data_IF_850379685241
#
_entry.id   IF_850379685241
#
_cell.length_a   1.000
_cell.length_b   1.000
_cell.length_c   1.000
_cell.angle_alpha   90.00
_cell.angle_beta   90.00
_cell.angle_gamma   90.00
#
_symmetry.space_group_name_H-M   'P 1'
#
loop_
_entity.id
_entity.type
_entity.pdbx_description
1 polymer ?
#
# COMPACT_ATOMS: atom_id res chain seq x y z
N UNK A 1 -21.54 78.83 3.82
CA UNK A 1 -20.71 77.92 2.90
C UNK A 1 -20.12 77.09 3.01
N UNK A 2 -20.04 75.63 3.21
CA UNK A 2 -18.58 75.00 2.86
C UNK A 2 -18.19 74.68 4.55
N UNK A 3 -18.52 72.79 4.46
CA UNK A 3 -17.96 71.79 5.07
C UNK A 3 -17.45 71.53 6.56
N UNK A 4 -17.39 70.91 7.18
CA UNK A 4 -17.88 69.05 7.25
C UNK A 4 -16.06 68.60 6.82
N UNK A 5 -15.34 68.18 8.25
CA UNK A 5 -14.52 67.35 8.00
C UNK A 5 -14.18 66.09 9.06
N UNK A 6 -15.06 65.37 9.39
CA UNK A 6 -15.35 63.96 10.01
C UNK A 6 -13.57 63.26 8.94
N UNK A 7 -12.80 62.63 10.06
CA UNK A 7 -12.22 61.82 9.71
C UNK A 7 -11.70 60.31 10.66
N UNK A 8 -12.70 59.51 11.05
CA UNK A 8 -12.53 58.23 12.05
C UNK A 8 -10.98 57.71 10.99
N UNK A 9 -10.31 57.40 11.76
CA UNK A 9 -9.08 56.47 11.64
C UNK A 9 -9.41 54.56 11.46
N UNK A 10 -9.82 53.91 10.65
CA UNK A 10 -10.02 52.49 11.03
C UNK A 10 -8.32 51.78 10.45
N UNK A 11 -7.78 51.17 11.71
CA UNK A 11 -6.64 50.17 11.48
C UNK A 11 -7.20 48.89 10.89
N UNK A 12 -7.10 48.49 9.80
CA UNK A 12 -7.42 47.23 9.40
C UNK A 12 -6.29 46.28 9.26
N UNK A 13 -6.21 45.19 9.98
CA UNK A 13 -5.52 44.15 10.25
C UNK A 13 -5.98 42.89 9.90
N UNK A 14 -5.09 42.29 8.54
CA UNK A 14 -5.53 41.34 7.89
C UNK A 14 -4.70 40.26 8.57
N UNK A 15 -5.06 39.86 8.99
CA UNK A 15 -4.65 38.12 9.61
C UNK A 15 -4.76 37.22 8.56
N UNK A 16 -3.48 36.49 8.03
CA UNK A 16 -3.39 35.93 6.90
C UNK A 16 -3.46 34.42 7.96
N UNK A 17 -4.05 33.51 8.01
CA UNK A 17 -4.76 32.40 8.11
C UNK A 17 -3.82 31.51 7.22
N UNK A 18 -2.69 31.07 7.81
CA UNK A 18 -2.23 29.68 7.39
C UNK A 18 -2.64 28.48 7.75
N UNK A 19 -3.83 28.06 6.77
CA UNK A 19 -3.94 26.79 7.09
C UNK A 19 -2.96 25.77 6.59
N UNK A 20 -2.39 24.69 7.87
CA UNK A 20 -1.57 23.92 7.83
C UNK A 20 -2.18 22.52 7.42
N UNK A 21 -1.77 22.54 5.66
CA UNK A 21 -2.38 21.15 5.63
C UNK A 21 -1.73 20.37 5.92
N UNK A 22 -2.14 19.51 7.28
CA UNK A 22 -1.06 18.18 7.48
C UNK A 22 -1.80 17.03 6.14
N UNK A 23 -0.85 16.95 5.72
CA UNK A 23 -1.33 15.83 5.24
C UNK A 23 -1.52 14.48 5.86
N UNK A 24 -2.99 13.95 5.67
CA UNK A 24 -2.94 12.92 6.36
C UNK A 24 -2.05 11.35 5.83
N UNK A 25 -1.47 10.82 6.83
CA UNK A 25 -0.92 9.91 5.99
C UNK A 25 -2.30 8.68 5.59
N UNK A 26 -1.64 8.33 4.49
CA UNK A 26 -2.54 7.40 3.01
C UNK A 26 -2.68 6.20 3.99
N UNK A 27 -4.21 6.21 4.36
CA UNK A 27 -4.89 5.08 5.56
C UNK A 27 -5.50 4.35 4.45
N UNK A 28 -5.21 2.60 4.12
CA UNK A 28 -5.76 1.92 3.31
C UNK A 28 -7.69 1.49 4.83
N UNK A 29 -9.03 2.07 3.61
CA UNK A 29 -10.16 2.14 4.38
C UNK A 29 -10.36 0.85 4.65
N UNK A 30 -11.47 0.51 5.75
CA UNK A 30 -12.32 -0.27 6.65
C UNK A 30 -12.66 -1.62 5.23
N UNK A 31 -13.20 -0.92 4.70
CA UNK A 31 -13.82 -1.59 3.52
C UNK A 31 -13.31 -1.53 1.61
N UNK A 32 -13.03 -2.45 0.82
CA UNK A 32 -12.58 -2.30 -0.09
C UNK A 32 -13.05 -1.15 -1.39
N UNK A 33 -12.59 -0.67 -1.13
CA UNK A 33 -12.92 0.30 -2.87
C UNK A 33 -12.74 0.06 -4.10
N UNK A 34 -13.89 -0.01 -5.15
CA UNK A 34 -13.71 -1.15 -6.16
C UNK A 34 -13.84 0.48 -7.28
N UNK A 35 -12.46 0.18 -8.44
CA UNK A 35 -12.46 0.96 -9.14
C UNK A 35 -12.43 0.93 -10.35
N UNK A 36 -13.37 1.41 -11.31
CA UNK A 36 -13.53 1.07 -12.62
C UNK A 36 -12.09 0.81 -13.36
N UNK A 37 -11.92 0.43 -15.06
CA UNK A 37 -11.10 0.39 -15.65
C UNK A 37 -9.87 -1.08 -15.36
N UNK A 38 -10.57 -1.50 -14.45
CA UNK A 38 -9.34 -2.95 -14.25
C UNK A 38 -9.97 -4.29 -14.68
N UNK A 39 -10.73 -3.61 -15.97
CA UNK A 39 -11.23 -5.24 -16.07
C UNK A 39 -10.81 -6.26 -17.15
N UNK A 40 -9.64 -4.89 -17.97
CA UNK A 40 -8.23 -5.88 -19.09
C UNK A 40 -6.76 -5.74 -18.31
N UNK A 41 -6.14 -6.53 -18.22
CA UNK A 41 -4.69 -6.14 -17.96
C UNK A 41 -4.35 -5.43 -19.40
N UNK A 42 -4.59 -5.59 -20.50
CA UNK A 42 -3.92 -4.39 -21.66
C UNK A 42 -4.20 -3.11 -21.53
N UNK A 43 -5.65 -3.02 -21.18
CA UNK A 43 -6.19 -1.52 -20.62
C UNK A 43 -5.43 -0.86 -19.28
N UNK A 44 -5.37 -1.36 -18.57
CA UNK A 44 -4.24 -1.47 -17.45
C UNK A 44 -3.08 -1.01 -17.70
N UNK A 45 -2.09 -2.06 -18.75
CA UNK A 45 -0.70 -1.52 -19.15
C UNK A 45 -0.65 -0.59 -19.86
N UNK A 46 -1.73 -0.31 -20.84
CA UNK A 46 -1.41 1.16 -21.47
C UNK A 46 -1.83 2.47 -20.41
N UNK A 47 -2.24 2.55 -19.94
CA UNK A 47 -2.65 3.09 -19.17
C UNK A 47 -1.22 3.56 -18.20
N UNK A 48 -0.52 2.98 -17.34
CA UNK A 48 0.27 2.67 -16.83
C UNK A 48 1.83 3.09 -17.43
N UNK A 49 1.77 2.28 -18.94
CA UNK A 49 2.83 2.80 -19.77
C UNK A 49 2.97 4.74 -20.49
N UNK A 50 1.87 5.11 -20.46
CA UNK A 50 1.13 6.29 -20.66
C UNK A 50 1.48 7.49 -20.05
N UNK A 51 1.98 7.31 -18.78
CA UNK A 51 2.11 7.74 -17.29
C UNK A 51 3.80 7.51 -16.95
N UNK A 52 4.73 6.91 -17.78
CA UNK A 52 5.79 6.57 -17.19
C UNK A 52 6.23 5.82 -15.89
N UNK A 53 6.23 4.55 -16.02
CA UNK A 53 6.07 3.50 -14.84
C UNK A 53 7.21 3.67 -14.43
N UNK A 54 7.00 4.19 -12.73
CA UNK A 54 8.10 3.85 -12.00
C UNK A 54 8.48 2.60 -11.42
N UNK A 55 9.59 2.24 -10.37
CA UNK A 55 10.09 0.58 -10.24
C UNK A 55 8.95 -0.38 -9.84
N UNK A 56 7.98 0.29 -8.66
CA UNK A 56 7.30 -0.84 -8.57
C UNK A 56 5.58 -0.81 -9.20
N UNK A 57 5.42 0.27 -9.91
CA UNK A 57 4.22 0.43 -10.91
C UNK A 57 4.28 -0.68 -12.02
N UNK A 58 3.22 -1.26 -12.31
CA UNK A 58 3.10 -2.72 -13.20
C UNK A 58 2.18 -3.48 -13.09
N UNK A 59 1.80 -4.47 -13.84
CA UNK A 59 0.97 -5.72 -13.71
C UNK A 59 1.90 -6.93 -13.20
N UNK A 60 1.37 -7.47 -11.80
CA UNK A 60 2.03 -8.47 -11.41
C UNK A 60 1.03 -9.55 -11.21
N UNK A 61 1.56 -11.20 -11.21
CA UNK A 61 0.84 -12.00 -11.03
C UNK A 61 1.36 -12.79 -9.56
N UNK A 62 0.74 -13.46 -9.09
CA UNK A 62 1.22 -14.01 -7.58
C UNK A 62 1.18 -15.09 -7.75
N UNK A 63 2.48 -16.29 -7.39
CA UNK A 63 2.91 -17.08 -7.84
C UNK A 63 2.35 -18.34 -7.32
N UNK A 64 1.46 -19.28 -7.85
CA UNK A 64 0.94 -20.55 -7.72
C UNK A 64 -0.71 -20.41 -7.15
N UNK A 65 -1.58 -19.07 -7.39
CA UNK A 65 -2.49 -18.43 -6.92
C UNK A 65 -3.03 -17.95 -8.04
N UNK A 66 -2.52 -17.93 -9.31
CA UNK A 66 -3.45 -17.11 -10.97
C UNK A 66 -4.06 -16.17 -10.47
N UNK A 67 -3.87 -15.39 -9.63
CA UNK A 67 -4.33 -13.53 -9.35
C UNK A 67 -3.56 -12.86 -9.80
N UNK A 68 -3.93 -12.14 -10.83
CA UNK A 68 -3.64 -11.11 -11.42
C UNK A 68 -3.75 -9.40 -10.65
N UNK A 69 -2.74 -8.66 -9.96
CA UNK A 69 -2.80 -7.61 -9.61
C UNK A 69 -2.33 -6.13 -10.85
N UNK A 70 -2.92 -5.27 -10.47
CA UNK A 70 -2.14 -3.86 -10.75
C UNK A 70 -1.20 -3.29 -9.60
N UNK A 71 -0.50 -2.50 -9.86
CA UNK A 71 0.36 -1.51 -8.61
C UNK A 71 0.21 0.13 -9.56
N UNK A 72 -0.27 0.85 -9.14
CA UNK A 72 -0.32 1.85 -9.75
C UNK A 72 -0.26 3.23 -8.76
N UNK A 73 0.21 4.68 -8.82
CA UNK A 73 0.16 5.35 -8.01
C UNK A 73 -0.93 5.83 -7.61
N UNK A 74 -1.47 6.40 -6.29
CA UNK A 74 -2.99 6.71 -6.11
C UNK A 74 -3.32 8.13 -6.46
N UNK A 75 -2.41 9.10 -6.92
CA UNK A 75 -2.63 10.22 -7.89
C UNK A 75 -1.12 10.56 -8.58
N UNK A 76 -1.40 11.12 -9.67
CA UNK A 76 0.17 11.43 -10.55
C UNK A 76 1.07 12.23 -9.60
N UNK A 77 0.60 12.63 -8.32
CA UNK A 77 1.43 13.51 -7.62
C UNK A 77 1.99 12.92 -6.09
N UNK A 78 1.14 11.39 -5.36
CA UNK A 78 1.21 10.35 -5.20
C UNK A 78 2.52 9.78 -4.67
N UNK A 79 2.91 9.85 -3.77
CA UNK A 79 4.07 9.11 -3.50
C UNK A 79 3.54 7.53 -3.22
N UNK A 80 2.25 7.47 -2.84
CA UNK A 80 1.54 6.10 -2.30
C UNK A 80 1.37 5.59 -3.33
N UNK A 81 0.82 3.95 -3.49
CA UNK A 81 0.46 3.06 -4.71
C UNK A 81 -0.80 2.44 -4.12
N UNK A 82 -1.36 2.42 -5.13
CA UNK A 82 -2.56 1.40 -4.60
C UNK A 82 -2.01 -0.03 -4.89
N UNK A 83 -2.56 -1.26 -4.57
CA UNK A 83 -2.92 -2.24 -4.95
C UNK A 83 -4.14 -2.85 -5.67
N UNK A 84 -4.66 -3.76 -6.81
CA UNK A 84 -5.93 -3.39 -7.60
C UNK A 84 -6.02 -5.01 -7.87
N UNK A 85 -7.18 -5.38 -7.89
CA UNK A 85 -7.35 -6.67 -8.22
C UNK A 85 -7.81 -6.42 -9.96
N UNK A 86 -7.01 -6.97 -10.99
CA UNK A 86 -7.46 -7.65 -12.38
C UNK A 86 -7.90 -8.37 -12.57
N UNK A 87 -7.54 -9.49 -11.74
CA UNK A 87 -8.11 -11.35 -11.92
C UNK A 87 -7.95 -12.30 -11.14
N UNK A 88 -8.72 -12.78 -10.55
CA UNK A 88 -8.48 -13.84 -9.42
C UNK A 88 -9.20 -14.52 -9.50
N UNK A 89 -9.27 -15.86 -9.19
CA UNK A 89 -9.82 -17.41 -9.20
C UNK A 89 -11.05 -17.69 -8.64
N UNK A 90 -11.30 -16.45 -7.30
CA UNK A 90 -12.35 -16.47 -6.32
C UNK A 90 -13.35 -15.31 -7.59
N UNK A 91 -13.90 -15.97 -7.62
CA UNK A 91 -15.42 -15.53 -8.47
C UNK A 91 -16.21 -14.44 -7.71
N UNK A 92 -16.34 -14.47 -6.10
CA UNK A 92 -16.86 -13.34 -5.75
C UNK A 92 -16.38 -12.20 -5.38
N UNK A 93 -15.46 -11.90 -5.74
CA UNK A 93 -13.88 -10.77 -5.82
C UNK A 93 -14.53 -10.29 -7.04
N UNK A 94 -14.88 -8.77 -7.31
CA UNK A 94 -14.85 -8.40 -8.50
C UNK A 94 -13.57 -7.87 -9.30
N UNK A 95 -13.18 -7.50 -10.15
CA UNK A 95 -12.08 -7.18 -10.42
C UNK A 95 -12.00 -5.46 -10.38
N UNK A 96 -11.06 -4.90 -10.28
CA UNK A 96 -10.82 -3.50 -9.24
C UNK A 96 -10.97 -3.05 -8.30
N UNK A 97 -11.24 -4.39 -7.47
CA UNK A 97 -11.42 -4.56 -6.09
C UNK A 97 -9.76 -4.41 -5.44
N UNK A 98 -9.54 -2.95 -4.53
CA UNK A 98 -8.70 -2.82 -4.34
C UNK A 98 -8.20 -3.58 -2.78
N UNK A 99 -7.11 -4.64 -2.99
CA UNK A 99 -6.67 -4.98 -2.45
C UNK A 99 -5.17 -4.48 -0.86
N UNK A 100 -5.06 -3.58 -1.71
CA UNK A 100 -4.07 -2.74 -0.57
C UNK A 100 -3.64 -1.23 -1.00
N UNK A 101 -2.72 -0.76 -0.19
CA UNK A 101 -2.04 0.10 -0.34
C UNK A 101 -0.38 0.00 0.24
N UNK A 102 0.05 0.51 -0.74
CA UNK A 102 1.67 1.00 -0.64
C UNK A 102 2.44 2.19 -0.13
N UNK A 103 3.16 2.54 0.54
CA UNK A 103 3.67 3.27 0.91
C UNK A 103 5.52 3.20 0.34
N UNK A 104 6.55 4.11 -0.18
CA UNK A 104 7.90 3.91 0.11
C UNK A 104 8.39 3.56 1.39
N UNK A 105 8.62 2.84 1.58
CA UNK A 105 9.49 3.24 2.41
C UNK A 105 11.43 3.47 2.78
N UNK A 106 12.14 3.97 3.57
CA UNK A 106 13.13 4.66 3.71
C UNK A 106 14.80 4.12 2.19
N UNK A 107 14.26 3.17 1.74
CA UNK A 107 14.83 2.29 0.52
C UNK A 107 13.82 2.32 -0.67
N UNK A 108 14.45 2.63 -1.96
CA UNK A 108 13.78 2.44 -3.14
C UNK A 108 13.36 1.36 -3.34
N UNK A 109 13.92 -0.10 -2.92
CA UNK A 109 13.43 -1.42 -3.10
C UNK A 109 12.29 -1.87 -1.76
N UNK A 110 12.31 -1.50 -1.05
CA UNK A 110 11.25 -1.23 -0.01
C UNK A 110 10.30 -0.37 0.24
N UNK A 111 9.04 -1.52 0.33
CA UNK A 111 7.78 -0.39 0.80
C UNK A 111 7.17 -1.39 1.89
N UNK A 112 6.39 -0.36 2.41
CA UNK A 112 5.55 -0.61 3.55
C UNK A 112 4.00 -0.74 2.79
N UNK A 113 3.72 -1.83 2.53
CA UNK A 113 2.21 -2.31 2.29
C UNK A 113 1.26 -2.73 3.26
N UNK A 114 0.28 -1.96 3.40
CA UNK A 114 -1.26 -2.88 4.12
C UNK A 114 -2.35 -3.03 3.47
N UNK A 115 -2.63 -4.48 3.12
CA UNK A 115 -2.94 -5.77 2.29
C UNK A 115 -4.32 -6.39 3.10
N UNK A 116 -5.18 -6.46 2.76
CA UNK A 116 -6.46 -7.31 3.23
C UNK A 116 -5.81 -8.67 2.75
N UNK A 117 -6.42 -9.10 4.00
CA UNK A 117 -5.95 -10.69 4.35
C UNK A 117 -6.45 -11.82 4.43
N UNK A 118 -8.10 -11.30 4.52
CA UNK A 118 -9.38 -12.00 4.39
C UNK A 118 -10.30 -11.85 3.53
N UNK A 119 -11.07 -12.72 2.83
CA UNK A 119 -12.22 -12.31 2.13
C UNK A 119 -13.35 -13.57 2.79
N UNK A 120 -15.06 -12.38 2.93
CA UNK A 120 -15.70 -12.83 3.48
C UNK A 120 -17.17 -12.68 1.79
N UNK A 121 -17.50 -13.58 1.34
CA UNK A 121 -18.16 -13.24 -0.21
C UNK A 121 -17.32 -12.37 -1.29
N UNK A 122 -18.07 -11.37 -1.56
CA UNK A 122 -17.37 -10.53 -2.46
C UNK A 122 -16.83 -9.30 -1.43
N UNK A 123 -16.16 -9.29 -0.31
CA UNK A 123 -15.68 -8.30 0.27
C UNK A 123 -14.52 -8.58 1.02
N UNK A 124 -13.31 -7.86 0.71
CA UNK A 124 -12.20 -7.86 1.72
C UNK A 124 -11.89 -7.21 2.92
N UNK A 125 -11.43 -8.08 3.73
CA UNK A 125 -11.48 -7.39 5.13
C UNK A 125 -10.28 -7.84 6.10
N UNK A 126 -10.09 -8.01 7.54
CA UNK A 126 -8.87 -7.76 7.70
C UNK A 126 -7.10 -6.92 7.42
N UNK A 127 -7.73 -5.53 7.35
CA UNK A 127 -6.02 -5.01 7.01
C UNK A 127 -4.74 -4.95 7.64
N UNK A 128 -3.42 -5.94 7.27
CA UNK A 128 -2.35 -6.49 8.06
C UNK A 128 -1.47 -5.98 7.27
N UNK A 129 -0.50 -5.34 8.19
CA UNK A 129 0.93 -4.53 7.69
C UNK A 129 1.84 -6.05 7.19
N UNK A 130 2.75 -5.85 5.76
CA UNK A 130 3.45 -6.27 4.98
C UNK A 130 4.70 -5.51 4.59
N UNK A 131 6.10 -5.60 4.51
CA UNK A 131 7.07 -4.88 4.29
C UNK A 131 7.44 -5.86 2.85
N UNK A 132 7.02 -5.09 1.47
CA UNK A 132 7.56 -5.78 0.63
C UNK A 132 8.73 -5.09 -0.26
N UNK A 133 9.48 -6.21 -0.49
CA UNK A 133 10.88 -6.10 -0.81
C UNK A 133 10.57 -6.18 -2.35
N UNK A 134 11.16 -5.13 -3.65
CA UNK A 134 11.37 -5.33 -4.84
C UNK A 134 12.98 -5.78 -5.22
N UNK A 135 13.20 -7.19 -6.05
CA UNK A 135 14.27 -7.80 -6.08
C UNK A 135 14.69 -8.28 -7.51
N UNK A 136 15.45 -8.36 -7.96
CA UNK A 136 15.61 -9.07 -9.31
C UNK A 136 15.56 -7.78 -10.18
N UNK A 137 16.23 -6.51 -10.22
CA UNK A 137 16.27 -5.28 -10.53
C UNK A 137 14.62 -4.73 -11.26
N UNK A 138 13.74 -5.25 -10.36
CA UNK A 138 12.15 -4.90 -10.48
C UNK A 138 11.64 -6.28 -10.91
N UNK A 139 12.25 -7.36 -11.60
CA UNK A 139 11.50 -8.79 -11.96
C UNK A 139 10.13 -9.31 -10.70
N UNK A 140 10.72 -9.27 -9.79
CA UNK A 140 10.04 -10.21 -8.78
C UNK A 140 9.95 -9.14 -7.08
N UNK A 141 8.39 -9.85 -6.68
CA UNK A 141 8.44 -8.63 -5.56
C UNK A 141 7.50 -9.94 -4.51
N UNK A 142 8.44 -10.11 -3.45
CA UNK A 142 8.12 -10.88 -2.32
C UNK A 142 7.57 -9.87 -1.00
N UNK A 143 6.68 -10.69 -0.83
CA UNK A 143 5.54 -10.16 1.06
C UNK A 143 6.57 -10.98 2.11
N UNK A 144 6.75 -9.75 2.93
CA UNK A 144 7.57 -10.12 4.57
C UNK A 144 5.93 -9.45 5.16
N UNK A 145 5.58 -10.84 6.79
CA UNK A 145 4.51 -9.93 6.82
C UNK A 145 5.34 -9.08 8.21
N UNK A 146 4.53 -8.33 8.54
CA UNK A 146 5.42 -7.60 9.80
C UNK A 146 4.28 -8.15 11.06
N UNK A 147 4.79 -8.73 11.64
CA UNK A 147 3.67 -9.35 13.12
C UNK A 147 4.09 -8.41 13.89
N UNK A 148 2.93 -7.92 14.66
CA UNK A 148 2.89 -7.48 15.92
C UNK A 148 3.89 -7.91 16.78
N UNK A 149 5.05 -6.98 17.34
CA UNK A 149 6.11 -7.05 18.60
C UNK A 149 5.52 -7.41 19.67
N UNK A 150 4.37 -6.92 19.81
CA UNK A 150 4.13 -7.51 21.53
C UNK A 150 2.79 -8.43 21.32
N UNK A 151 2.97 -9.35 22.49
CA UNK A 151 1.95 -10.48 22.47
C UNK A 151 1.73 -10.31 24.34
N UNK A 152 0.80 -9.84 24.54
CA UNK A 152 0.10 -9.17 26.00
C UNK A 152 -0.57 -10.98 26.43
N UNK A 153 0.05 -11.99 26.94
CA UNK A 153 -0.21 -13.02 27.46
C UNK A 153 -1.02 -12.43 28.80
N UNK A 154 -2.47 -12.70 28.89
CA UNK A 154 -3.40 -11.84 29.96
C UNK A 154 -2.87 -12.51 31.32
N UNK A 155 -2.56 -13.53 31.35
CA UNK A 155 -2.17 -13.98 32.87
C UNK A 155 -1.50 -13.36 34.01
N UNK A 156 -1.55 -12.29 33.60
CA UNK A 156 -1.28 -10.74 34.50
C UNK A 156 -2.52 -10.35 35.21
N UNK A 157 -3.41 -10.79 35.09
CA UNK A 157 -4.52 -10.95 36.60
C UNK A 157 -4.61 -11.47 37.55
N UNK A 158 -3.50 -12.28 37.84
CA UNK A 158 -3.43 -12.74 38.97
C UNK A 158 -1.96 -12.09 39.99
N UNK A 159 -2.28 -11.99 41.00
CA UNK A 159 -1.59 -11.41 42.40
C UNK A 159 -0.91 -12.20 42.04
N UNK A 160 0.89 -12.50 42.62
CA UNK A 160 1.70 -13.26 42.80
C UNK A 160 2.66 -13.69 41.93
N UNK A 161 2.57 -13.21 40.92
CA UNK A 161 3.94 -14.24 39.38
C UNK A 161 4.80 -12.76 39.04
N UNK A 162 5.77 -11.90 40.25
CA UNK A 162 6.51 -10.77 39.98
C UNK A 162 8.13 -11.59 39.96
N UNK A 163 8.11 -12.30 38.58
CA UNK A 163 9.84 -12.48 38.64
C UNK A 163 10.27 -12.66 37.17
N UNK A 164 9.96 -11.79 36.30
CA UNK A 164 10.63 -11.78 34.43
C UNK A 164 9.08 -12.57 33.91
N UNK A 165 8.74 -12.56 33.01
CA UNK A 165 9.73 -12.45 31.71
C UNK A 165 8.84 -11.59 30.58
N UNK A 166 9.45 -10.58 30.01
CA UNK A 166 8.83 -10.28 28.60
C UNK A 166 9.55 -10.85 27.49
N UNK A 167 8.61 -11.96 26.72
CA UNK A 167 9.19 -13.06 25.81
C UNK A 167 8.95 -11.94 24.31
N UNK A 168 10.02 -11.39 24.42
CA UNK A 168 10.19 -10.53 22.89
C UNK A 168 10.06 -11.97 21.63
N UNK A 169 8.89 -11.74 20.84
CA UNK A 169 8.20 -13.29 19.72
C UNK A 169 9.35 -12.86 18.83
N UNK A 170 10.34 -13.81 18.39
CA UNK A 170 10.97 -13.84 17.65
C UNK A 170 10.20 -14.62 16.70
N UNK A 171 9.26 -15.39 17.00
CA UNK A 171 8.60 -15.96 16.22
C UNK A 171 8.11 -15.27 14.81
N UNK A 172 7.64 -13.84 14.86
CA UNK A 172 7.03 -13.33 14.09
C UNK A 172 7.27 -13.80 12.45
N UNK A 173 8.54 -14.23 11.94
CA UNK A 173 9.19 -13.63 11.03
C UNK A 173 10.06 -15.39 10.18
N UNK A 174 9.05 -16.79 10.66
CA UNK A 174 9.91 -18.17 10.11
C UNK A 174 8.69 -19.12 9.02
N UNK A 175 8.07 -18.95 9.14
CA UNK A 175 7.19 -19.80 8.94
C UNK A 175 6.17 -20.19 7.62
N UNK A 176 6.04 -18.89 6.88
CA UNK A 176 4.66 -18.86 5.92
C UNK A 176 6.52 -18.54 4.55
N UNK A 177 6.60 -19.10 3.81
CA UNK A 177 7.56 -18.77 2.63
C UNK A 177 6.53 -17.57 1.93
N UNK A 178 7.48 -16.73 1.83
CA UNK A 178 6.98 -15.09 1.50
C UNK A 178 6.26 -15.53 0.08
N UNK A 179 5.22 -15.24 -0.17
CA UNK A 179 4.31 -15.06 -1.18
C UNK A 179 5.18 -14.06 -2.08
N UNK A 180 5.30 -14.67 -3.55
CA UNK A 180 6.09 -13.99 -4.85
C UNK A 180 5.03 -13.34 -5.76
N UNK A 181 5.55 -12.65 -5.19
CA UNK A 181 4.89 -11.99 -7.54
C UNK A 181 5.54 -11.69 -8.43
N UNK A 182 5.45 -12.41 -9.95
CA UNK A 182 6.40 -12.44 -11.19
C UNK A 182 5.77 -11.27 -11.51
N UNK A 183 6.56 -10.00 -11.94
CA UNK A 183 6.16 -9.32 -12.62
C UNK A 183 5.57 -9.46 -14.43
N UNK A 184 4.46 -9.16 -15.03
CA UNK A 184 3.86 -9.57 -16.31
C UNK A 184 3.74 -8.46 -17.15
N UNK A 185 4.03 -6.99 -16.39
CA UNK A 185 4.61 -5.95 -17.10
C UNK A 185 4.92 -4.58 -16.11
N UNK A 186 6.00 -3.70 -17.03
CA UNK A 186 6.58 -4.27 -17.82
C UNK A 186 7.07 -5.54 -18.34
N UNK A 187 7.18 -5.79 -19.41
CA UNK A 187 8.08 -6.99 -19.64
C UNK A 187 9.10 -7.16 -18.95
N UNK A 188 9.77 -8.04 -18.06
CA UNK A 188 11.18 -8.05 -17.43
C UNK A 188 11.77 -8.10 -18.40
N UNK A 189 13.59 -7.53 -17.93
CA UNK A 189 14.49 -7.72 -19.00
C UNK A 189 14.91 -9.23 -18.88
N UNK A 190 14.75 -9.93 -19.86
CA UNK A 190 14.82 -11.64 -19.68
C UNK A 190 16.46 -11.33 -19.98
N UNK A 191 17.44 -11.92 -19.13
CA UNK A 191 18.81 -11.38 -19.06
C UNK A 191 19.36 -12.63 -20.48
N UNK A 192 19.89 -11.45 -21.25
CA UNK A 192 20.69 -12.18 -22.59
C UNK A 192 21.69 -13.22 -22.94
N UNK A 193 21.86 -14.06 -21.67
CA UNK A 193 22.09 -15.09 -21.75
C UNK A 193 21.68 -16.19 -20.32
N UNK A 194 21.25 -17.79 -20.53
CA UNK A 194 20.60 -18.21 -19.72
C UNK A 194 21.51 -19.04 -18.89
N UNK A 195 21.75 -18.38 -17.71
CA UNK A 195 22.83 -19.41 -17.00
C UNK A 195 22.57 -20.09 -16.39
N UNK A 196 23.07 -21.59 -17.28
CA UNK A 196 23.77 -22.83 -17.06
C UNK A 196 24.33 -23.33 -15.54
N UNK A 197 23.32 -23.79 -14.60
CA UNK A 197 23.88 -24.63 -13.25
C UNK A 197 24.40 -25.71 -14.00
#
# INVERSE_FOLDING_TARGET
MISACRFLLAAVIVGASAIGLAASEPTLPQRPEIFAGYENADTTARRIASLGPRAIEGIWSFTGREAIIAIERTSPAASAYRMVIIRTPDRAIRPGTQMGLLVPSGSAEKFDATLYTSSSGSTLSAPKRFTLSLIDSGSRITFARVGSRYSIEPIRLLPYMFRRIIRVNRSADRNVAPAGCVRIFPAPVVPDSPVYL
#
